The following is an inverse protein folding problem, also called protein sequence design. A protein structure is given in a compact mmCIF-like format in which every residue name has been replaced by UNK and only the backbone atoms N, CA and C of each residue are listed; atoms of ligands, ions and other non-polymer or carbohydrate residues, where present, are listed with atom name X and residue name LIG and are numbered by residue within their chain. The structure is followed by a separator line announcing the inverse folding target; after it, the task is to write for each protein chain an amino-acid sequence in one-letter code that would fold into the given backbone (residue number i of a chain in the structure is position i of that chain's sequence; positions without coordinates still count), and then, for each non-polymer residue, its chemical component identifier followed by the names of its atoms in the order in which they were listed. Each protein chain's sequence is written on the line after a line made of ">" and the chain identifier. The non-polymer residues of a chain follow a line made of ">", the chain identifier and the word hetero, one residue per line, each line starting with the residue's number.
data_IF_650096018387
#
_entry.id   IF_650096018387
#
_cell.length_a   1.000
_cell.length_b   1.000
_cell.length_c   1.000
_cell.angle_alpha   90.00
_cell.angle_beta   90.00
_cell.angle_gamma   90.00
#
_symmetry.space_group_name_H-M   'P 1'
#
loop_
_entity.id
_entity.type
_entity.pdbx_description
1 polymer ?
#
# COMPACT_ATOMS: atom_id res chain seq x y z
N UNK A 1 -28.76 9.92 44.38
CA UNK A 1 -29.53 10.26 43.59
C UNK A 1 -29.07 9.35 42.40
N UNK A 2 -29.38 8.09 42.27
CA UNK A 2 -29.34 7.03 41.37
C UNK A 2 -30.05 7.49 39.94
N UNK A 3 -29.78 7.36 38.79
CA UNK A 3 -30.01 7.21 37.67
C UNK A 3 -28.91 6.97 36.79
N UNK A 4 -28.55 5.26 36.54
CA UNK A 4 -29.40 4.34 36.07
C UNK A 4 -28.44 3.93 34.39
N UNK A 5 -27.29 3.47 33.82
CA UNK A 5 -27.23 2.53 32.96
C UNK A 5 -28.23 1.69 32.30
N UNK A 6 -28.50 2.38 31.02
CA UNK A 6 -29.29 1.86 30.21
C UNK A 6 -28.06 0.75 29.03
N UNK A 7 -27.41 -0.32 29.27
CA UNK A 7 -26.51 -0.89 28.31
C UNK A 7 -27.06 -1.85 28.15
N UNK A 8 -28.04 -2.80 27.37
CA UNK A 8 -28.38 -3.82 27.32
C UNK A 8 -27.23 -5.26 27.29
N UNK A 9 -27.60 -6.13 28.46
CA UNK A 9 -26.62 -7.33 28.10
C UNK A 9 -27.37 -8.06 27.34
N UNK A 10 -26.56 -8.86 26.11
CA UNK A 10 -26.56 -9.53 25.45
C UNK A 10 -25.43 -10.41 24.06
N UNK A 11 -24.31 -9.58 24.98
CA UNK A 11 -23.68 -9.89 24.23
C UNK A 11 -21.57 -10.58 24.46
N UNK A 12 -22.66 -10.93 26.52
CA UNK A 12 -21.13 -11.48 27.07
C UNK A 12 -20.81 -13.01 27.00
N UNK A 13 -21.57 -13.54 26.50
CA UNK A 13 -21.53 -15.17 26.33
C UNK A 13 -21.09 -15.61 25.00
N UNK A 14 -20.19 -15.03 24.05
CA UNK A 14 -20.08 -15.13 23.18
C UNK A 14 -18.34 -15.02 22.84
N UNK A 15 -18.04 -15.11 24.28
CA UNK A 15 -16.38 -14.52 24.63
C UNK A 15 -15.57 -15.59 24.86
N UNK A 16 -15.75 -16.65 24.63
CA UNK A 16 -15.03 -17.77 25.06
C UNK A 16 -14.89 -19.19 24.31
N UNK A 17 -14.74 -19.15 23.21
CA UNK A 17 -14.59 -20.12 21.96
C UNK A 17 -14.09 -19.37 20.93
N UNK A 18 -12.77 -19.16 21.05
CA UNK A 18 -11.74 -18.72 19.89
C UNK A 18 -10.28 -18.31 20.35
N UNK A 19 -10.03 -19.24 21.66
CA UNK A 19 -8.26 -19.12 21.80
C UNK A 19 -8.39 -20.19 22.26
N UNK A 20 -8.26 -21.21 21.09
CA UNK A 20 -7.85 -22.04 21.23
C UNK A 20 -7.46 -23.53 20.10
N UNK A 21 -7.01 -22.68 19.21
CA UNK A 21 -6.55 -23.68 17.93
C UNK A 21 -5.36 -22.29 17.24
N UNK A 22 -4.49 -23.67 17.83
CA UNK A 22 -3.26 -23.37 17.30
C UNK A 22 -2.81 -23.96 15.84
N UNK A 23 -3.25 -23.44 14.97
CA UNK A 23 -3.31 -23.88 13.76
C UNK A 23 -1.90 -23.02 13.08
N UNK A 24 -0.71 -23.95 13.70
CA UNK A 24 0.86 -23.95 13.32
C UNK A 24 0.27 -25.25 12.31
N UNK A 25 -0.68 -24.44 11.11
CA UNK A 25 -0.37 -25.46 9.76
C UNK A 25 -1.11 -25.24 8.79
N UNK A 26 -1.76 -23.42 8.81
CA UNK A 26 -1.99 -23.39 7.43
C UNK A 26 -1.11 -22.55 6.91
N UNK A 27 -0.14 -23.37 6.60
CA UNK A 27 0.62 -22.96 5.03
C UNK A 27 0.00 -21.97 4.29
N UNK A 28 -0.05 -20.64 4.07
CA UNK A 28 -0.41 -19.49 3.39
C UNK A 28 -0.49 -20.28 2.23
N UNK A 29 -1.69 -20.38 1.79
CA UNK A 29 -2.04 -21.25 0.44
C UNK A 29 -1.07 -20.51 -0.57
N UNK A 30 -0.34 -21.48 -1.09
CA UNK A 30 1.02 -20.83 -2.20
C UNK A 30 0.75 -20.34 -3.29
N UNK A 31 0.46 -18.67 -2.91
CA UNK A 31 0.54 -17.66 -4.23
C UNK A 31 1.27 -17.98 -5.08
N UNK A 32 0.95 -19.11 -5.76
CA UNK A 32 2.28 -19.28 -6.70
C UNK A 32 2.82 -18.39 -7.67
N UNK A 33 4.12 -17.67 -6.13
CA UNK A 33 4.52 -16.59 -7.12
C UNK A 33 5.71 -17.49 -8.24
N UNK A 34 5.54 -17.87 -9.19
CA UNK A 34 6.02 -18.15 -10.27
C UNK A 34 7.21 -17.57 -10.62
N UNK A 35 7.01 -16.30 -10.60
CA UNK A 35 8.04 -15.40 -11.15
C UNK A 35 8.43 -14.42 -10.01
N UNK A 36 9.47 -13.98 -9.78
CA UNK A 36 9.68 -12.47 -9.04
C UNK A 36 8.98 -11.13 -9.29
N UNK A 37 8.74 -11.00 -10.67
CA UNK A 37 7.83 -10.24 -11.65
C UNK A 37 6.36 -10.41 -10.97
N UNK A 38 6.06 -11.19 -10.50
CA UNK A 38 4.79 -11.27 -9.11
C UNK A 38 4.17 -10.12 -8.17
N UNK A 39 5.17 -10.21 -7.70
CA UNK A 39 5.59 -9.52 -6.37
C UNK A 39 5.90 -8.12 -6.53
N UNK A 40 6.92 -7.63 -7.43
CA UNK A 40 7.03 -6.35 -8.40
C UNK A 40 5.16 -5.63 -8.51
N UNK A 41 4.70 -6.25 -9.28
CA UNK A 41 3.06 -6.05 -10.00
C UNK A 41 2.57 -5.73 -8.88
N UNK A 42 2.34 -6.93 -8.05
CA UNK A 42 1.20 -6.31 -6.53
C UNK A 42 1.80 -5.05 -6.19
N UNK A 43 3.17 -5.34 -5.64
CA UNK A 43 3.66 -3.62 -4.66
C UNK A 43 2.70 -2.55 -5.81
N UNK A 44 2.91 -2.74 -7.20
CA UNK A 44 2.75 -1.80 -8.22
C UNK A 44 0.93 -1.14 -7.82
N UNK A 45 0.27 -1.95 -8.13
CA UNK A 45 -0.98 -1.98 -7.59
C UNK A 45 -1.33 -1.68 -5.82
N UNK A 46 -0.45 -2.00 -5.01
CA UNK A 46 -0.78 -1.31 -3.64
C UNK A 46 -0.09 0.01 -3.74
N UNK A 47 0.69 0.59 -4.36
CA UNK A 47 1.09 1.89 -4.65
C UNK A 47 -0.28 3.22 -5.42
N UNK A 48 -0.67 2.27 -6.38
CA UNK A 48 -1.59 2.69 -6.70
C UNK A 48 -3.02 2.67 -6.20
N UNK A 49 -3.53 1.79 -5.48
CA UNK A 49 -4.13 2.04 -4.33
C UNK A 49 -3.82 3.38 -3.46
N UNK A 50 -2.39 3.23 -2.56
CA UNK A 50 -2.17 4.28 -2.27
C UNK A 50 -2.32 6.00 -2.88
N UNK A 51 -2.04 5.71 -4.39
CA UNK A 51 -2.19 6.65 -4.71
C UNK A 51 -3.74 7.70 -5.17
N UNK A 52 -4.79 6.63 -5.19
CA UNK A 52 -6.15 6.62 -5.17
C UNK A 52 -6.84 7.54 -4.13
N UNK A 53 -6.21 6.53 -3.12
CA UNK A 53 -6.89 7.59 -1.61
C UNK A 53 -5.96 9.11 -1.02
N UNK A 54 -4.63 8.96 -1.82
CA UNK A 54 -3.94 10.74 -1.62
C UNK A 54 -4.54 11.29 -2.50
N UNK A 55 -5.04 10.90 -3.49
CA UNK A 55 -6.07 11.79 -4.39
C UNK A 55 -7.33 12.27 -4.22
N UNK A 56 -8.05 11.27 -3.45
CA UNK A 56 -9.26 11.57 -2.80
C UNK A 56 -9.10 12.07 -1.63
N UNK A 57 -7.69 12.23 -0.45
CA UNK A 57 -8.20 13.08 0.65
C UNK A 57 -7.46 14.72 -0.35
N UNK A 58 -7.05 14.76 -1.46
CA UNK A 58 -6.53 16.20 -2.26
C UNK A 58 -8.08 16.71 -2.34
N UNK A 59 -9.00 15.85 -3.00
CA UNK A 59 -10.05 16.60 -3.03
C UNK A 59 -10.92 17.02 -2.45
N UNK A 60 -10.93 15.80 -1.12
CA UNK A 60 -11.96 16.48 0.01
C UNK A 60 -11.39 17.61 0.69
N UNK A 61 -10.38 18.10 0.38
CA UNK A 61 -9.98 19.52 1.17
C UNK A 61 -9.72 20.49 0.36
N UNK A 62 -10.25 20.81 -1.33
CA UNK A 62 -10.31 21.35 -1.94
C UNK A 62 -10.85 22.86 -1.69
N UNK A 63 -11.74 22.91 -0.77
CA UNK A 63 -12.21 24.42 -0.09
C UNK A 63 -11.40 24.00 1.15
N UNK A 64 -10.44 23.81 1.61
CA UNK A 64 -9.59 23.73 3.02
C UNK A 64 -8.35 25.09 2.55
N UNK A 65 -8.17 26.34 3.32
CA UNK A 65 -7.37 26.91 3.22
C UNK A 65 -6.12 26.35 4.32
N UNK A 66 -5.43 26.94 3.03
CA UNK A 66 -3.76 26.84 3.67
C UNK A 66 -3.39 25.51 2.87
N UNK A 67 -4.02 24.79 2.79
CA UNK A 67 -3.89 23.07 2.24
C UNK A 67 -3.01 23.19 1.09
N UNK A 68 -2.09 21.94 1.27
CA UNK A 68 -1.35 21.38 0.07
C UNK A 68 -1.03 19.96 0.00
N UNK A 69 -1.48 19.72 -1.66
CA UNK A 69 -1.59 18.64 -2.09
C UNK A 69 -0.42 17.60 -2.18
N UNK A 70 -0.55 16.35 -1.62
CA UNK A 70 -0.12 15.19 -1.06
C UNK A 70 0.10 14.58 -2.64
N UNK A 71 1.56 13.94 -2.84
CA UNK A 71 1.43 12.79 -3.93
C UNK A 71 2.90 11.89 -3.53
N UNK A 72 2.59 10.63 -3.99
CA UNK A 72 3.29 9.81 -4.42
C UNK A 72 4.62 9.57 -5.68
N UNK A 73 5.82 10.03 -5.56
CA UNK A 73 6.64 9.40 -6.29
C UNK A 73 6.77 8.21 -6.73
N UNK A 74 6.22 7.90 -7.51
CA UNK A 74 5.65 6.29 -7.60
C UNK A 74 6.51 5.83 -8.66
N UNK A 75 7.12 6.48 -9.50
CA UNK A 75 8.77 6.07 -10.30
C UNK A 75 9.87 5.55 -9.29
N UNK A 76 10.23 6.42 -8.20
CA UNK A 76 11.46 5.98 -7.74
C UNK A 76 11.08 4.98 -6.62
N UNK A 77 9.53 5.11 -5.81
CA UNK A 77 9.52 3.94 -4.97
C UNK A 77 8.67 2.94 -5.58
N UNK A 78 8.57 2.47 -7.03
CA UNK A 78 8.31 1.10 -8.03
C UNK A 78 9.73 1.19 -7.99
N UNK A 79 11.03 1.97 -8.09
CA UNK A 79 12.42 1.46 -9.22
C UNK A 79 12.70 0.86 -7.89
N UNK A 80 12.68 1.05 -6.45
CA UNK A 80 13.40 1.10 -5.58
C UNK A 80 12.93 -0.67 -4.75
N UNK A 81 11.33 -0.84 -5.07
CA UNK A 81 10.74 -2.35 -5.20
C UNK A 81 11.41 -3.17 -6.11
N UNK A 82 11.31 -2.57 -7.00
CA UNK A 82 12.39 -3.55 -8.27
C UNK A 82 13.63 -4.05 -8.19
N UNK A 83 14.78 -2.58 -7.64
CA UNK A 83 15.63 -2.93 -7.75
C UNK A 83 16.48 -4.12 -6.28
N UNK A 84 15.14 -3.73 -5.11
CA UNK A 84 15.16 -4.97 -4.06
C UNK A 84 14.92 -6.45 -4.19
N UNK A 85 14.09 -6.53 -5.42
CA UNK A 85 13.38 -7.81 -6.01
C UNK A 85 14.43 -8.38 -7.10
N UNK A 86 15.04 -7.36 -7.82
CA UNK A 86 15.95 -8.11 -8.76
C UNK A 86 17.13 -8.48 -8.64
N UNK A 87 17.63 -7.37 -8.30
CA UNK A 87 18.99 -6.93 -7.84
C UNK A 87 19.92 -7.84 -6.86
N UNK A 88 19.27 -8.08 -5.80
CA UNK A 88 19.65 -8.56 -4.41
C UNK A 88 20.40 -7.59 -3.41
N UNK A 89 19.90 -6.52 -4.13
CA UNK A 89 20.99 -5.15 -3.12
C UNK A 89 20.34 -5.57 -2.32
N UNK A 90 20.93 -6.59 -1.16
CA UNK A 90 20.74 -6.41 0.70
C UNK A 90 21.48 -4.98 0.75
N UNK A 91 20.55 -4.41 1.59
CA UNK A 91 20.62 -2.88 1.19
C UNK A 91 22.33 -2.40 2.10
N UNK A 92 22.97 -2.03 0.77
CA UNK A 92 24.34 -2.18 1.49
C UNK A 92 24.51 -0.48 2.83
N UNK A 93 23.55 -1.06 3.73
CA UNK A 93 23.40 -0.79 5.05
C UNK A 93 24.90 -0.66 5.47
N UNK A 94 25.74 -0.16 5.79
CA UNK A 94 27.12 -0.55 6.32
C UNK A 94 26.48 -0.36 7.87
N UNK A 95 26.70 -1.27 8.81
CA UNK A 95 25.64 -1.18 10.50
C UNK A 95 26.84 -0.07 10.71
N UNK A 96 26.34 0.53 11.42
CA UNK A 96 27.01 1.76 12.50
C UNK A 96 27.73 0.98 13.11
N UNK A 97 28.96 1.22 13.43
CA UNK A 97 29.75 1.01 14.54
C UNK A 97 29.33 1.65 16.00
N UNK A 98 28.70 0.42 16.33
CA UNK A 98 28.01 0.55 18.17
C UNK A 98 29.70 0.92 19.02
N UNK A 99 30.16 1.39 19.07
CA UNK A 99 31.39 1.85 20.50
C UNK A 99 31.06 1.50 21.77
N UNK A 100 29.89 2.03 22.28
CA UNK A 100 28.87 1.56 23.66
C UNK A 100 28.05 0.90 23.56
N UNK A 101 27.72 -0.42 24.04
CA UNK A 101 26.49 -0.70 24.21
C UNK A 101 25.00 0.23 24.52
N UNK A 102 25.29 1.63 25.42
CA UNK A 102 24.36 2.61 25.48
C UNK A 102 24.06 3.73 24.15
N UNK A 103 24.51 3.38 23.37
CA UNK A 103 24.24 4.21 22.23
C UNK A 103 23.04 3.77 21.54
N UNK A 104 22.18 4.92 21.04
CA UNK A 104 21.29 4.67 20.58
C UNK A 104 20.84 3.71 19.06
N UNK A 105 20.77 2.45 19.08
CA UNK A 105 20.11 2.09 18.04
C UNK A 105 19.60 3.29 16.67
N UNK A 106 20.60 3.40 15.40
CA UNK A 106 19.94 4.12 13.99
C UNK A 106 18.93 3.09 13.81
N UNK A 107 17.96 2.52 14.39
CA UNK A 107 17.00 1.66 13.28
C UNK A 107 16.93 2.56 12.25
N UNK A 108 17.20 2.25 11.03
CA UNK A 108 16.90 2.55 9.57
C UNK A 108 15.84 2.03 9.43
N UNK A 109 14.96 2.87 10.09
CA UNK A 109 13.48 3.15 9.65
C UNK A 109 13.71 3.77 7.99
N UNK A 110 14.43 3.23 7.18
CA UNK A 110 14.46 3.59 5.88
C UNK A 110 12.55 3.06 5.31
N UNK A 111 12.28 4.54 6.00
CA UNK A 111 10.41 4.62 5.78
C UNK A 111 10.31 3.39 4.53
N UNK A 112 9.95 2.13 4.68
CA UNK A 112 9.31 1.28 3.65
C UNK A 112 7.71 1.95 3.13
N UNK A 113 7.63 3.27 3.51
CA UNK A 113 6.41 3.82 3.05
C UNK A 113 7.23 4.35 1.91
N UNK A 114 6.07 4.30 0.85
CA UNK A 114 6.53 4.93 -0.25
C UNK A 114 7.07 6.62 -0.36
N UNK A 115 7.73 7.00 -0.87
CA UNK A 115 7.75 8.51 -0.45
C UNK A 115 6.93 9.38 -0.81
N UNK A 116 6.70 10.02 0.28
CA UNK A 116 5.72 11.11 -0.37
C UNK A 116 6.05 12.44 -0.17
N UNK A 117 5.43 13.19 -1.11
CA UNK A 117 6.15 14.40 -1.30
C UNK A 117 4.85 15.54 -1.55
N UNK A 118 4.98 16.57 -1.00
CA UNK A 118 4.16 18.10 -1.11
C UNK A 118 4.13 18.62 -2.70
N UNK A 119 3.07 18.88 -4.02
CA UNK A 119 3.75 19.49 -5.06
C UNK A 119 2.61 20.62 -5.00
N UNK A 120 3.69 21.47 -5.20
CA UNK A 120 4.20 22.98 -4.68
C UNK A 120 4.39 23.82 -6.10
N UNK A 121 3.72 23.04 -6.81
CA UNK A 121 4.11 24.32 -8.49
C UNK A 121 2.61 24.80 -9.07
N UNK A 122 1.71 25.02 -8.13
CA UNK A 122 0.70 25.21 -8.80
C UNK A 122 0.56 27.13 -8.16
N UNK A 123 -0.09 28.29 -8.04
CA UNK A 123 -0.36 29.42 -7.80
C UNK A 123 -1.59 29.38 -6.74
N UNK A 124 -1.46 29.45 -5.14
CA UNK A 124 -2.35 29.28 -4.49
C UNK A 124 -3.48 30.54 -4.95
N UNK A 125 -4.74 29.54 -4.19
CA UNK A 125 -6.01 30.61 -4.43
C UNK A 125 -5.63 31.94 -3.63
N UNK A 126 -6.42 32.53 -3.62
CA UNK A 126 -6.29 33.69 -2.19
C UNK A 126 -6.46 33.21 -1.23
N UNK A 127 -6.66 32.17 -1.23
CA UNK A 127 -7.19 31.53 0.40
C UNK A 127 -5.88 30.89 0.91
N UNK A 128 -4.64 30.78 0.09
CA UNK A 128 -3.19 29.79 0.09
C UNK A 128 -3.66 28.65 0.04
N UNK A 129 -4.88 27.92 -0.38
CA UNK A 129 -5.05 26.49 -0.77
C UNK A 129 -3.97 26.12 -2.46
N UNK A 130 -3.47 25.24 -2.46
CA UNK A 130 -2.72 25.18 -4.12
C UNK A 130 -2.89 23.98 -4.77
N UNK A 131 -4.65 23.13 -3.89
CA UNK A 131 -5.45 21.98 -4.46
C UNK A 131 -5.96 23.02 -5.70
N UNK A 132 -5.89 22.05 -6.64
CA UNK A 132 -6.68 22.49 -8.33
C UNK A 132 -7.62 20.95 -8.44
N UNK A 133 -8.79 21.11 -8.64
CA UNK A 133 -10.30 20.02 -8.55
C UNK A 133 -9.76 19.51 -10.03
N UNK A 134 -9.37 20.11 -10.87
CA UNK A 134 -9.76 19.44 -12.64
C UNK A 134 -8.40 18.55 -12.44
N UNK A 135 -7.02 19.24 -11.82
CA UNK A 135 -5.37 18.50 -11.84
C UNK A 135 -6.04 16.96 -10.78
N UNK A 136 -6.41 17.40 -9.75
CA UNK A 136 -6.37 15.45 -9.14
C UNK A 136 -7.53 14.86 -9.90
N UNK A 137 -8.78 15.47 -10.34
CA UNK A 137 -9.75 14.72 -11.36
C UNK A 137 -9.07 14.45 -12.60
N UNK A 138 -8.10 15.07 -13.23
CA UNK A 138 -7.39 14.46 -14.21
C UNK A 138 -6.35 13.40 -13.89
N UNK A 139 -5.31 13.62 -12.46
CA UNK A 139 -4.65 12.37 -11.47
C UNK A 139 -5.32 11.05 -11.46
N UNK A 140 -6.79 11.61 -11.05
CA UNK A 140 -7.65 9.93 -10.28
C UNK A 140 -7.64 9.44 -12.10
N UNK A 141 -8.30 10.11 -13.57
CA UNK A 141 -8.01 9.73 -14.26
C UNK A 141 -7.04 8.79 -14.91
N UNK A 142 -6.22 8.92 -14.60
CA UNK A 142 -4.72 8.41 -14.93
C UNK A 142 -4.44 7.36 -14.48
N UNK A 143 -4.29 7.56 -12.75
CA UNK A 143 -4.53 6.50 -11.48
C UNK A 143 -5.61 4.85 -12.11
N UNK A 144 -6.58 5.29 -12.16
CA UNK A 144 -7.85 4.20 -12.37
C UNK A 144 -7.58 3.78 -13.46
N UNK A 145 -6.82 4.48 -15.06
CA UNK A 145 -7.26 3.66 -15.97
C UNK A 145 -5.55 2.74 -15.80
N UNK A 146 -4.51 3.22 -15.37
CA UNK A 146 -3.21 2.26 -15.13
C UNK A 146 -3.54 1.22 -14.21
N UNK A 147 -4.63 1.36 -13.27
CA UNK A 147 -4.87 0.34 -12.12
C UNK A 147 -5.57 -0.72 -12.72
N UNK A 148 -6.75 -0.03 -13.65
CA UNK A 148 -7.11 -1.25 -14.57
C UNK A 148 -6.30 -1.65 -15.22
N UNK A 149 -5.57 -1.54 -16.10
CA UNK A 149 -4.42 -2.06 -17.36
C UNK A 149 -3.40 -3.01 -16.53
N UNK A 150 -2.90 -2.96 -14.97
CA UNK A 150 -2.27 -3.65 -14.26
C UNK A 150 -3.05 -4.84 -13.61
N UNK A 151 -4.26 -4.89 -13.30
CA UNK A 151 -5.01 -5.89 -12.71
C UNK A 151 -6.01 -6.91 -13.81
N UNK A 152 -5.87 -6.05 -15.21
CA UNK A 152 -6.25 -6.56 -16.49
C UNK A 152 -5.19 -7.81 -16.83
N UNK A 153 -3.91 -7.14 -17.16
CA UNK A 153 -2.72 -7.77 -17.22
C UNK A 153 -2.30 -9.25 -16.18
N UNK A 154 -2.21 -8.72 -15.02
CA UNK A 154 -3.22 -10.01 -13.51
C UNK A 154 -3.70 -11.09 -14.42
N UNK A 155 -5.11 -10.89 -14.50
CA UNK A 155 -6.00 -11.67 -14.70
C UNK A 155 -5.44 -12.84 -15.87
N UNK A 156 -5.29 -12.02 -17.16
CA UNK A 156 -5.04 -12.65 -18.16
C UNK A 156 -3.52 -13.31 -17.93
N UNK A 157 -2.53 -13.05 -17.08
CA UNK A 157 -1.84 -13.88 -17.24
C UNK A 157 -1.77 -15.18 -16.47
N UNK A 158 -3.07 -14.92 -15.16
CA UNK A 158 -3.93 -16.79 -14.75
C UNK A 158 -4.09 -17.22 -15.64
N UNK A 159 -5.08 -16.61 -16.77
CA UNK A 159 -5.85 -17.33 -17.57
C UNK A 159 -4.90 -18.09 -18.42
N UNK A 160 -3.88 -17.93 -18.51
CA UNK A 160 -3.03 -18.57 -19.62
C UNK A 160 -2.34 -19.78 -18.61
N UNK A 161 -2.14 -19.22 -17.05
CA UNK A 161 -1.50 -20.62 -16.14
C UNK A 161 -2.71 -21.49 -15.89
N UNK A 162 -4.17 -21.58 -15.91
CA UNK A 162 -5.36 -21.83 -15.26
C UNK A 162 -5.76 -22.97 -16.91
N UNK A 163 -5.23 -22.08 -18.09
CA UNK A 163 -5.48 -23.28 -19.22
C UNK A 163 -4.26 -24.30 -19.32
N UNK A 164 -3.00 -23.68 -18.88
CA UNK A 164 -2.12 -24.80 -19.17
C UNK A 164 -2.39 -26.21 -17.92
N UNK A 165 -2.35 -26.00 -16.99
CA UNK A 165 -3.15 -26.37 -16.20
C UNK A 165 -3.96 -27.56 -16.28
N UNK A 166 -5.35 -27.04 -16.95
CA UNK A 166 -6.68 -27.68 -17.27
C UNK A 166 -6.18 -28.61 -18.30
N UNK A 167 -5.21 -28.25 -19.77
CA UNK A 167 -4.98 -28.71 -20.55
C UNK A 167 -4.28 -30.29 -19.86
N UNK A 168 -3.40 -29.87 -18.77
CA UNK A 168 -2.31 -31.03 -18.27
C UNK A 168 -3.39 -32.27 -17.58
N UNK A 169 -4.37 -31.98 -16.81
CA UNK A 169 -5.45 -32.91 -16.33
C UNK A 169 -6.30 -34.10 -17.16
N UNK A 170 -6.19 -33.45 -18.56
CA UNK A 170 -7.13 -34.40 -19.67
C UNK A 170 -6.21 -35.36 -20.44
N UNK A 171 -4.82 -35.15 -19.73
CA UNK A 171 -3.81 -36.03 -20.39
C UNK A 171 -3.52 -37.33 -19.09
#
# INVERSE_FOLDING_TARGET
>A
MKLIAFFDEKWADFGMIFACFNLQGFKKGVLMDFSKAFGLVYKALDYRALRQDMIASNIANVDTPFYRPKDLDFESVLAKKKAEIFENQSSKVLPLAHTNPRHLDFENSAKDGASLFFRDGHLAKNDGNSVDLDIETSEMGKNSTMYLALSSALKKYRGVINYAIDSSKNL
#
